data_IF_107589245210
#
_entry.id   IF_107589245210
#
_cell.length_a   1.000
_cell.length_b   1.000
_cell.length_c   1.000
_cell.angle_alpha   90.00
_cell.angle_beta   90.00
_cell.angle_gamma   90.00
#
_symmetry.space_group_name_H-M   'P 1'
#
loop_
_entity.id
_entity.type
_entity.pdbx_description
1 polymer ?
#
# COMPACT_ATOMS: atom_id res chain seq x y z
N UNK A 1 -101.11 118.50 -74.85
CA UNK A 1 -101.42 117.21 -74.29
C UNK A 1 -100.75 116.21 -74.46
N UNK A 2 -99.46 116.06 -74.05
CA UNK A 2 -98.58 116.86 -73.00
C UNK A 2 -97.20 116.50 -73.33
N UNK A 3 -96.12 116.50 -73.34
CA UNK A 3 -95.26 117.12 -72.87
C UNK A 3 -95.08 116.55 -71.09
N UNK A 4 -93.75 115.89 -71.22
CA UNK A 4 -92.74 115.85 -69.58
C UNK A 4 -93.62 114.55 -69.04
N UNK A 5 -94.30 114.15 -69.27
CA UNK A 5 -94.86 113.19 -67.67
C UNK A 5 -94.27 111.64 -68.40
N UNK A 6 -94.60 111.29 -70.07
CA UNK A 6 -94.13 110.00 -70.36
C UNK A 6 -92.52 110.05 -70.68
N UNK A 7 -91.78 111.11 -71.05
CA UNK A 7 -90.23 110.91 -71.10
C UNK A 7 -89.33 110.93 -69.84
N UNK A 8 -90.32 110.96 -68.84
CA UNK A 8 -89.62 110.97 -66.97
C UNK A 8 -89.72 109.25 -67.27
N UNK A 9 -90.64 109.00 -67.40
CA UNK A 9 -90.96 107.43 -66.85
C UNK A 9 -90.49 106.75 -67.48
N UNK A 10 -90.17 106.67 -68.84
CA UNK A 10 -89.27 105.85 -69.91
C UNK A 10 -87.72 105.88 -69.26
N UNK A 11 -87.28 106.85 -69.18
CA UNK A 11 -86.23 107.12 -68.57
C UNK A 11 -85.68 106.33 -67.28
N UNK A 12 -86.08 106.56 -66.11
CA UNK A 12 -85.93 105.68 -65.05
C UNK A 12 -86.21 104.12 -65.39
N UNK A 13 -87.19 103.78 -66.20
CA UNK A 13 -87.65 102.19 -66.45
C UNK A 13 -85.78 101.81 -67.19
N UNK A 14 -85.52 103.11 -68.54
CA UNK A 14 -84.55 102.49 -69.02
C UNK A 14 -82.84 102.54 -68.28
N UNK A 15 -83.03 102.95 -67.45
CA UNK A 15 -81.82 103.15 -66.50
C UNK A 15 -81.63 102.34 -65.58
N UNK A 16 -82.90 101.65 -64.53
CA UNK A 16 -83.16 100.54 -64.24
C UNK A 16 -82.77 98.72 -65.28
N UNK A 17 -83.19 98.94 -66.24
CA UNK A 17 -82.76 97.76 -67.41
C UNK A 17 -81.42 97.89 -67.79
N UNK A 18 -80.78 99.26 -67.81
CA UNK A 18 -78.92 99.70 -68.18
C UNK A 18 -78.50 98.97 -66.75
N UNK A 19 -78.94 99.04 -65.91
CA UNK A 19 -77.66 99.04 -64.39
C UNK A 19 -78.08 96.66 -64.19
N UNK A 20 -79.22 96.26 -64.32
CA UNK A 20 -79.27 95.26 -64.36
C UNK A 20 -78.68 94.20 -65.44
N UNK A 21 -78.59 94.79 -66.79
CA UNK A 21 -77.48 94.56 -67.88
C UNK A 21 -76.37 94.60 -67.75
N UNK A 22 -75.80 95.93 -67.06
CA UNK A 22 -74.74 95.64 -66.87
C UNK A 22 -73.69 95.09 -65.50
N UNK A 23 -74.84 94.75 -64.73
CA UNK A 23 -74.63 93.57 -63.48
C UNK A 23 -74.51 92.35 -64.20
N UNK A 24 -75.62 91.89 -64.65
CA UNK A 24 -75.44 90.53 -65.74
C UNK A 24 -74.16 90.78 -66.54
N UNK A 25 -74.25 91.33 -67.04
CA UNK A 25 -72.91 91.48 -68.33
C UNK A 25 -71.32 91.27 -67.41
N UNK A 26 -71.69 92.03 -66.32
CA UNK A 26 -70.06 91.91 -65.53
C UNK A 26 -70.33 90.72 -64.72
N UNK A 27 -70.97 89.90 -64.45
CA UNK A 27 -70.79 88.57 -64.19
C UNK A 27 -70.89 87.54 -65.00
N UNK A 28 -71.29 87.75 -66.00
CA UNK A 28 -70.69 86.86 -66.95
C UNK A 28 -69.29 87.37 -67.17
N UNK A 29 -68.66 88.07 -67.40
CA UNK A 29 -67.27 88.78 -67.97
C UNK A 29 -66.58 88.33 -66.86
N UNK A 30 -67.35 88.42 -65.38
CA UNK A 30 -66.11 87.49 -64.50
C UNK A 30 -66.14 85.95 -64.48
N UNK A 31 -67.31 85.60 -64.81
CA UNK A 31 -67.24 83.96 -65.16
C UNK A 31 -66.27 83.48 -66.40
N UNK A 32 -66.60 84.35 -67.43
CA UNK A 32 -65.45 84.22 -68.73
C UNK A 32 -64.10 84.24 -67.90
N UNK A 33 -63.61 85.43 -67.43
CA UNK A 33 -62.45 85.46 -67.33
C UNK A 33 -61.96 84.18 -66.44
N UNK A 34 -62.49 83.36 -65.30
CA UNK A 34 -62.57 82.49 -64.22
C UNK A 34 -62.26 81.64 -64.99
N UNK A 35 -63.07 81.26 -66.10
CA UNK A 35 -62.61 79.78 -67.29
C UNK A 35 -61.71 79.54 -67.93
N UNK A 36 -61.27 80.93 -68.66
CA UNK A 36 -60.19 81.25 -68.84
C UNK A 36 -58.92 81.03 -68.10
N UNK A 37 -59.06 81.55 -66.88
CA UNK A 37 -57.84 80.76 -65.66
C UNK A 37 -57.96 79.83 -65.47
N UNK A 38 -58.85 79.16 -65.24
CA UNK A 38 -58.98 77.34 -65.60
C UNK A 38 -58.34 76.77 -66.61
N UNK A 39 -58.27 77.12 -67.88
CA UNK A 39 -58.01 76.62 -68.75
C UNK A 39 -56.84 77.09 -69.20
N UNK A 40 -56.01 78.11 -68.57
CA UNK A 40 -54.49 78.30 -68.65
C UNK A 40 -53.82 77.41 -67.83
N UNK A 41 -54.46 77.12 -66.63
CA UNK A 41 -53.51 76.45 -65.43
C UNK A 41 -53.87 75.01 -66.03
N UNK A 42 -54.56 74.13 -66.53
CA UNK A 42 -54.50 73.35 -67.24
C UNK A 42 -54.00 72.71 -68.17
N UNK A 43 -53.75 73.87 -69.34
CA UNK A 43 -52.53 73.99 -70.06
C UNK A 43 -51.24 73.99 -69.54
N UNK A 44 -50.84 74.38 -68.75
CA UNK A 44 -50.26 74.67 -67.99
C UNK A 44 -49.51 72.67 -67.10
N UNK A 45 -50.64 72.32 -66.71
CA UNK A 45 -49.90 71.05 -66.06
C UNK A 45 -49.70 69.94 -67.01
N UNK A 46 -50.95 69.94 -67.86
CA UNK A 46 -50.49 68.95 -69.04
C UNK A 46 -48.95 69.47 -69.95
N UNK A 47 -48.63 70.43 -69.67
CA UNK A 47 -47.12 70.74 -70.44
C UNK A 47 -46.37 70.68 -69.54
N UNK A 48 -46.37 70.36 -67.84
CA UNK A 48 -45.46 70.19 -66.91
C UNK A 48 -45.44 68.70 -67.07
N UNK A 49 -46.46 68.07 -67.08
CA UNK A 49 -46.62 66.48 -67.38
C UNK A 49 -46.33 65.48 -69.05
N UNK A 50 -46.42 66.26 -69.49
CA UNK A 50 -45.73 66.35 -70.41
C UNK A 50 -44.07 66.12 -70.88
N UNK A 51 -43.45 67.29 -70.23
CA UNK A 51 -42.07 67.18 -70.14
C UNK A 51 -41.48 66.36 -69.23
N UNK A 52 -42.11 66.03 -68.16
CA UNK A 52 -41.43 65.51 -66.95
C UNK A 52 -41.09 64.17 -67.52
N UNK A 53 -42.22 63.74 -68.32
CA UNK A 53 -42.75 62.22 -68.97
C UNK A 53 -41.40 62.10 -70.15
N UNK A 54 -41.22 62.98 -71.04
CA UNK A 54 -40.13 62.95 -71.83
C UNK A 54 -38.56 62.96 -70.70
N UNK A 55 -38.40 63.51 -70.07
CA UNK A 55 -37.21 63.65 -69.43
C UNK A 55 -37.02 62.64 -68.92
N UNK A 56 -37.76 62.03 -68.24
CA UNK A 56 -37.93 60.17 -67.27
C UNK A 56 -37.51 59.75 -68.65
N UNK A 57 -37.92 59.44 -69.91
CA UNK A 57 -37.96 58.28 -70.84
C UNK A 57 -36.59 58.34 -71.63
N UNK A 58 -35.89 59.71 -71.75
CA UNK A 58 -34.57 59.90 -72.21
C UNK A 58 -33.64 59.46 -71.24
N UNK A 59 -33.59 60.36 -69.84
CA UNK A 59 -33.17 59.56 -68.71
C UNK A 59 -32.69 57.71 -68.62
N UNK A 60 -33.77 56.96 -68.97
CA UNK A 60 -34.00 55.59 -68.92
C UNK A 60 -33.02 55.33 -69.78
N UNK A 61 -33.39 55.66 -71.19
CA UNK A 61 -32.80 55.12 -72.87
C UNK A 61 -30.90 55.57 -72.65
N UNK A 62 -30.93 56.35 -71.55
CA UNK A 62 -29.64 56.92 -71.42
C UNK A 62 -28.77 56.12 -70.86
N UNK A 63 -29.65 55.06 -69.66
CA UNK A 63 -28.84 54.64 -68.75
C UNK A 63 -28.95 53.08 -69.43
N UNK A 64 -29.67 52.76 -70.55
CA UNK A 64 -30.17 51.40 -70.91
C UNK A 64 -28.84 51.00 -72.31
N UNK A 65 -28.73 52.31 -72.76
CA UNK A 65 -27.43 52.49 -73.39
C UNK A 65 -26.20 52.72 -73.23
N UNK A 66 -25.92 52.63 -72.01
CA UNK A 66 -24.62 53.15 -70.81
C UNK A 66 -24.13 51.69 -70.42
N UNK A 67 -25.26 50.73 -70.12
CA UNK A 67 -25.17 49.25 -69.50
C UNK A 67 -24.79 48.43 -70.97
N UNK A 68 -23.48 48.18 -71.39
CA UNK A 68 -22.69 47.39 -72.08
C UNK A 68 -22.79 45.50 -71.23
N UNK A 69 -23.85 44.98 -72.15
CA UNK A 69 -23.56 43.75 -71.95
C UNK A 69 -22.27 42.64 -71.61
N UNK A 70 -21.35 43.19 -72.37
CA UNK A 70 -20.01 42.44 -73.07
C UNK A 70 -19.20 42.91 -71.78
N UNK A 71 -19.24 44.17 -70.91
CA UNK A 71 -18.39 44.50 -69.64
C UNK A 71 -18.79 43.27 -68.56
N UNK A 72 -20.69 43.22 -68.50
CA UNK A 72 -20.92 42.49 -67.28
C UNK A 72 -20.69 41.01 -67.37
N UNK A 73 -20.28 40.54 -68.56
CA UNK A 73 -19.94 39.28 -68.93
C UNK A 73 -18.46 39.50 -68.45
N UNK A 74 -17.61 40.27 -68.58
CA UNK A 74 -16.33 40.30 -68.98
C UNK A 74 -15.65 40.36 -67.50
N UNK A 75 -16.56 41.10 -66.35
CA UNK A 75 -16.61 40.92 -65.23
C UNK A 75 -17.31 39.52 -64.32
N UNK A 76 -18.47 38.97 -64.48
CA UNK A 76 -18.28 37.36 -63.78
C UNK A 76 -17.40 36.76 -64.52
N UNK A 77 -16.74 37.00 -65.63
CA UNK A 77 -15.03 35.99 -66.31
C UNK A 77 -13.91 36.30 -65.17
N UNK A 78 -14.11 37.58 -64.80
CA UNK A 78 -12.98 37.91 -63.53
C UNK A 78 -13.18 37.35 -62.12
N UNK A 79 -14.49 37.32 -62.08
CA UNK A 79 -14.41 36.95 -60.60
C UNK A 79 -14.78 35.78 -60.48
N UNK A 80 -14.86 34.97 -61.71
CA UNK A 80 -14.90 33.65 -61.77
C UNK A 80 -13.45 33.06 -61.66
N UNK A 81 -12.53 33.88 -62.68
CA UNK A 81 -11.25 33.76 -62.70
C UNK A 81 -10.47 33.98 -60.91
N UNK A 82 -11.12 34.97 -60.26
CA UNK A 82 -10.82 35.60 -58.53
C UNK A 82 -11.16 34.00 -57.72
N UNK A 83 -12.14 33.54 -58.38
CA UNK A 83 -12.59 32.53 -57.08
C UNK A 83 -11.99 31.17 -57.29
N UNK A 84 -11.83 30.95 -58.56
CA UNK A 84 -10.88 29.57 -59.11
C UNK A 84 -9.27 29.83 -58.33
N UNK A 85 -9.04 31.17 -58.64
CA UNK A 85 -7.25 30.87 -57.68
C UNK A 85 -7.39 30.98 -56.65
N UNK A 86 -8.43 31.54 -55.81
CA UNK A 86 -8.40 31.07 -54.60
C UNK A 86 -9.01 29.73 -53.94
N UNK A 87 -9.69 29.15 -54.66
CA UNK A 87 -9.73 27.84 -54.38
C UNK A 87 -8.98 26.94 -54.60
N UNK A 88 -7.55 27.14 -55.61
CA UNK A 88 -6.68 26.27 -56.02
C UNK A 88 -5.82 26.47 -54.77
N UNK A 89 -5.26 28.09 -54.65
CA UNK A 89 -4.68 28.15 -53.26
C UNK A 89 -4.75 27.61 -52.27
N UNK A 90 -6.54 27.68 -51.49
CA UNK A 90 -6.68 26.59 -50.54
C UNK A 90 -6.46 25.41 -50.71
N UNK A 91 -6.87 24.41 -51.61
CA UNK A 91 -6.55 23.40 -51.77
C UNK A 91 -4.48 23.24 -52.03
N UNK A 92 -3.68 24.39 -52.69
CA UNK A 92 -2.39 23.96 -52.71
C UNK A 92 -2.21 24.30 -51.10
N UNK A 93 -3.09 24.62 -50.15
CA UNK A 93 -2.76 24.78 -48.67
C UNK A 93 -3.07 23.68 -47.78
N UNK A 94 -4.23 22.93 -48.11
CA UNK A 94 -4.37 21.90 -47.87
C UNK A 94 -3.60 20.70 -48.06
N UNK A 95 -2.95 20.47 -49.04
CA UNK A 95 -2.23 19.39 -49.69
C UNK A 95 -0.87 19.59 -49.34
N UNK A 96 -0.85 20.78 -49.18
CA UNK A 96 1.19 21.09 -47.79
C UNK A 96 0.73 20.56 -46.61
N UNK A 97 -0.50 20.74 -46.08
CA UNK A 97 -0.82 20.57 -44.98
C UNK A 97 -0.61 19.43 -44.44
N UNK A 98 -1.36 18.06 -45.18
CA UNK A 98 -1.44 17.14 -45.42
C UNK A 98 0.19 16.38 -45.69
N UNK A 99 0.65 16.96 -46.22
CA UNK A 99 2.20 16.32 -46.10
C UNK A 99 3.04 16.45 -45.29
N UNK A 100 2.80 17.74 -44.27
CA UNK A 100 3.09 17.90 -43.05
C UNK A 100 2.77 16.97 -41.77
N UNK A 101 1.50 16.85 -42.29
CA UNK A 101 1.26 15.48 -41.49
C UNK A 101 1.89 14.78 -41.31
N UNK A 102 2.01 13.91 -42.76
CA UNK A 102 2.62 12.42 -42.90
C UNK A 102 4.18 12.72 -42.00
N UNK A 103 4.66 14.09 -42.77
CA UNK A 103 6.18 13.88 -41.97
C UNK A 103 6.35 13.94 -40.41
N UNK A 104 5.46 14.57 -39.94
CA UNK A 104 5.51 14.35 -38.20
C UNK A 104 4.84 13.22 -38.04
N UNK A 105 4.20 12.33 -38.64
CA UNK A 105 3.73 11.09 -38.12
C UNK A 105 4.61 10.03 -38.34
N UNK A 106 6.06 10.61 -39.52
CA UNK A 106 7.00 9.62 -39.74
C UNK A 106 8.17 9.72 -38.24
N UNK A 107 8.54 11.09 -37.60
CA UNK A 107 9.09 11.22 -36.98
C UNK A 107 8.21 11.04 -35.47
N UNK A 108 6.86 11.14 -35.14
CA UNK A 108 6.81 10.22 -34.04
C UNK A 108 7.07 8.92 -34.31
N UNK A 109 6.78 8.06 -35.67
CA UNK A 109 7.03 6.75 -35.33
C UNK A 109 8.51 6.47 -35.01
N UNK A 110 9.87 7.17 -35.32
CA UNK A 110 10.65 7.02 -34.83
C UNK A 110 11.13 7.47 -33.41
N UNK A 111 10.02 8.31 -32.76
CA UNK A 111 10.67 8.48 -31.58
C UNK A 111 9.96 7.58 -30.76
N UNK A 112 8.87 6.71 -31.50
CA UNK A 112 8.29 5.87 -30.50
C UNK A 112 8.82 4.78 -30.45
N UNK A 113 9.50 4.51 -31.47
CA UNK A 113 10.45 3.46 -31.38
C UNK A 113 12.15 3.16 -30.57
N UNK A 114 12.34 4.98 -31.05
CA UNK A 114 13.68 5.17 -29.86
C UNK A 114 13.39 4.42 -28.28
N UNK A 115 11.93 4.98 -28.48
CA UNK A 115 11.41 4.98 -26.72
C UNK A 115 11.20 3.34 -26.60
N UNK A 116 11.09 2.73 -27.54
CA UNK A 116 10.65 1.19 -27.05
C UNK A 116 12.35 0.43 -27.46
N UNK A 117 13.22 0.97 -27.80
CA UNK A 117 14.38 0.48 -27.84
C UNK A 117 15.29 0.60 -25.98
N UNK A 118 14.91 1.81 -25.96
CA UNK A 118 14.84 2.20 -24.47
C UNK A 118 14.90 1.33 -22.96
N UNK A 119 13.21 1.44 -23.56
CA UNK A 119 12.60 0.16 -22.51
C UNK A 119 12.85 -1.25 -22.43
N UNK A 120 13.71 -1.56 -23.93
CA UNK A 120 14.05 -2.86 -24.01
C UNK A 120 15.41 -2.82 -23.33
N UNK A 121 16.14 -1.97 -23.34
CA UNK A 121 17.47 -1.92 -22.64
C UNK A 121 17.42 -1.78 -21.69
N UNK A 122 16.49 -1.03 -20.83
CA UNK A 122 16.58 -1.18 -19.16
C UNK A 122 15.84 -2.57 -18.61
N UNK A 123 14.76 -2.99 -19.50
CA UNK A 123 14.12 -4.45 -19.25
C UNK A 123 15.61 -5.23 -19.17
N UNK A 124 16.19 -5.73 -20.38
CA UNK A 124 17.91 -6.20 -20.40
C UNK A 124 18.20 -5.72 -18.90
N UNK A 125 18.41 -4.95 -18.60
CA UNK A 125 19.30 -4.48 -17.58
C UNK A 125 18.47 -4.82 -16.45
N UNK A 126 17.61 -4.63 -16.23
CA UNK A 126 17.08 -5.19 -14.95
C UNK A 126 17.08 -6.85 -14.76
N UNK A 127 17.02 -7.42 -15.91
CA UNK A 127 17.44 -9.16 -15.72
C UNK A 127 18.41 -9.41 -15.73
N UNK A 128 19.46 -9.00 -16.21
CA UNK A 128 20.89 -8.69 -15.89
C UNK A 128 21.16 -9.10 -14.39
N UNK A 129 20.53 -7.78 -13.85
CA UNK A 129 21.14 -7.15 -12.26
C UNK A 129 20.27 -8.48 -11.96
N UNK A 130 18.67 -8.74 -11.69
CA UNK A 130 18.30 -9.69 -10.94
C UNK A 130 19.08 -11.34 -11.13
N UNK A 131 19.65 -11.45 -12.36
CA UNK A 131 19.91 -12.86 -12.47
C UNK A 131 21.43 -12.76 -11.73
N UNK A 132 22.09 -11.74 -11.82
CA UNK A 132 23.37 -11.49 -11.47
C UNK A 132 23.20 -11.70 -9.80
N UNK A 133 22.57 -10.63 -9.11
CA UNK A 133 21.86 -10.63 -7.62
C UNK A 133 21.33 -12.59 -7.02
N UNK A 134 20.69 -13.12 -7.97
CA UNK A 134 20.44 -14.28 -7.62
C UNK A 134 21.80 -15.41 -7.35
N UNK A 135 22.18 -15.26 -8.66
CA UNK A 135 24.04 -16.18 -8.57
C UNK A 135 23.96 -15.69 -7.36
N UNK A 136 24.28 -14.67 -7.11
CA UNK A 136 25.15 -14.26 -5.71
C UNK A 136 24.46 -14.48 -4.73
N UNK A 137 23.31 -14.43 -4.47
CA UNK A 137 22.49 -15.12 -3.06
C UNK A 137 22.68 -16.62 -3.09
N UNK A 138 22.26 -17.21 -4.14
CA UNK A 138 22.44 -18.61 -4.27
C UNK A 138 23.91 -19.55 -3.92
N UNK A 139 25.21 -18.33 -4.05
CA UNK A 139 26.54 -18.53 -3.98
C UNK A 139 26.79 -18.73 -2.76
N UNK A 140 26.17 -17.42 -1.63
CA UNK A 140 26.56 -17.02 -0.21
C UNK A 140 25.29 -18.10 0.21
N UNK A 141 24.21 -18.51 0.00
CA UNK A 141 23.87 -19.32 0.71
C UNK A 141 24.19 -20.93 0.96
N UNK A 142 24.71 -21.08 -0.15
CA UNK A 142 25.78 -22.61 -0.68
C UNK A 142 27.09 -22.39 0.36
N UNK A 143 27.25 -20.96 0.52
CA UNK A 143 28.58 -21.02 1.27
C UNK A 143 28.45 -21.07 2.93
N UNK A 144 27.18 -20.73 3.32
CA UNK A 144 27.40 -20.43 4.50
C UNK A 144 26.40 -21.97 5.18
N UNK A 145 25.97 -22.75 3.82
CA UNK A 145 25.30 -24.09 4.37
C UNK A 145 26.77 -25.55 4.22
N UNK A 146 27.71 -24.79 3.68
CA UNK A 146 29.24 -25.35 4.02
C UNK A 146 29.57 -25.01 5.01
N UNK A 147 29.49 -23.73 5.25
CA UNK A 147 30.45 -23.41 6.77
C UNK A 147 29.59 -24.25 8.12
N UNK A 148 28.31 -23.99 8.18
CA UNK A 148 27.55 -24.71 8.94
C UNK A 148 27.40 -26.50 8.61
N UNK A 149 28.07 -26.61 8.38
CA UNK A 149 28.12 -28.32 7.57
C UNK A 149 29.56 -28.86 8.06
N UNK A 150 30.64 -28.06 7.88
CA UNK A 150 31.95 -27.96 8.60
C UNK A 150 31.89 -27.85 10.13
N UNK A 151 31.09 -26.71 10.47
CA UNK A 151 30.99 -26.82 11.85
C UNK A 151 29.91 -27.71 12.96
N UNK A 152 29.36 -28.33 12.52
CA UNK A 152 28.27 -29.89 12.38
C UNK A 152 29.45 -30.62 12.78
N UNK A 153 30.17 -30.83 11.51
CA UNK A 153 30.88 -31.99 11.57
C UNK A 153 32.19 -31.94 12.59
N UNK A 154 32.78 -30.97 12.66
CA UNK A 154 33.56 -30.11 13.84
C UNK A 154 32.69 -30.70 15.57
N UNK A 155 31.87 -30.49 15.48
CA UNK A 155 31.16 -30.61 16.86
C UNK A 155 30.58 -32.08 17.23
N UNK A 156 30.19 -32.64 16.24
CA UNK A 156 30.00 -34.06 16.21
C UNK A 156 32.15 -35.14 16.21
N UNK A 157 32.24 -34.92 16.11
CA UNK A 157 33.93 -34.96 15.93
C UNK A 157 34.55 -34.84 17.45
N UNK A 158 33.92 -33.38 18.10
CA UNK A 158 34.56 -33.19 19.12
C UNK A 158 33.98 -33.62 20.06
N UNK A 159 32.58 -34.11 20.07
CA UNK A 159 31.57 -34.64 20.53
C UNK A 159 31.51 -36.00 21.29
N UNK A 160 32.11 -37.02 20.21
CA UNK A 160 32.57 -38.33 19.73
C UNK A 160 34.29 -38.51 20.72
N UNK A 161 34.94 -37.69 20.43
CA UNK A 161 36.36 -38.19 21.26
C UNK A 161 36.24 -37.24 22.58
N UNK A 162 35.34 -36.83 23.00
CA UNK A 162 35.13 -36.42 24.52
C UNK A 162 34.45 -38.00 25.16
N UNK A 163 33.27 -38.40 24.06
CA UNK A 163 33.04 -40.10 24.63
C UNK A 163 33.68 -40.73 24.78
N UNK A 164 34.77 -40.85 23.64
CA UNK A 164 35.32 -42.03 24.04
C UNK A 164 36.26 -41.86 24.92
N UNK A 165 37.00 -40.99 25.60
CA UNK A 165 37.74 -40.48 26.34
C UNK A 165 36.74 -40.36 27.97
N UNK A 166 35.80 -40.47 27.93
CA UNK A 166 34.43 -40.67 28.88
C UNK A 166 34.49 -42.00 29.36
N UNK A 167 34.63 -43.12 27.82
CA UNK A 167 34.00 -44.46 28.57
C UNK A 167 35.36 -44.47 28.71
N UNK A 168 36.60 -44.82 27.87
CA UNK A 168 37.98 -44.97 28.53
C UNK A 168 38.16 -44.70 29.78
N UNK A 169 37.83 -43.42 30.67
CA UNK A 169 37.95 -43.55 32.10
C UNK A 169 37.11 -43.57 32.74
N UNK A 170 35.72 -44.52 32.13
CA UNK A 170 35.07 -45.53 33.02
C UNK A 170 35.32 -46.57 32.88
N UNK A 171 36.07 -47.11 32.01
CA UNK A 171 36.47 -48.98 32.06
C UNK A 171 37.90 -48.63 32.96
N UNK A 172 38.42 -47.84 33.12
CA UNK A 172 39.92 -47.43 34.21
C UNK A 172 39.00 -47.60 35.58
N UNK A 173 37.92 -46.99 35.61
CA UNK A 173 37.42 -46.66 36.88
C UNK A 173 36.69 -47.93 37.41
N UNK A 174 35.87 -48.79 36.65
CA UNK A 174 35.73 -49.88 36.61
C UNK A 174 35.97 -51.26 36.82
N UNK A 175 37.25 -51.22 36.20
CA UNK A 175 38.56 -52.26 36.52
C UNK A 175 39.28 -51.74 37.78
N UNK A 176 39.87 -50.70 38.26
CA UNK A 176 40.23 -50.62 39.36
C UNK A 176 38.98 -50.82 40.81
N UNK A 177 37.77 -50.46 40.25
CA UNK A 177 36.71 -50.99 41.34
C UNK A 177 36.50 -52.39 41.13
N UNK A 178 36.77 -53.40 40.22
CA UNK A 178 37.10 -54.40 40.33
C UNK A 178 37.87 -55.44 40.93
N UNK A 179 39.44 -54.26 40.81
CA UNK A 179 40.87 -54.46 41.36
C UNK A 179 40.82 -54.59 42.91
N UNK A 180 40.47 -53.09 43.43
CA UNK A 180 39.89 -52.66 45.05
C UNK A 180 38.95 -54.19 45.53
N UNK A 181 37.97 -54.44 44.94
CA UNK A 181 36.62 -55.54 45.54
C UNK A 181 37.56 -56.97 45.68
N UNK A 182 38.32 -57.13 44.50
CA UNK A 182 38.82 -58.55 44.56
C UNK A 182 39.88 -58.62 45.58
N UNK A 183 40.64 -57.42 45.50
CA UNK A 183 41.83 -57.31 46.76
C UNK A 183 41.46 -57.45 48.39
N UNK A 184 40.04 -56.72 48.24
CA UNK A 184 39.20 -56.47 49.70
C UNK A 184 38.73 -58.02 50.10
N UNK A 185 38.16 -58.50 48.78
CA UNK A 185 37.60 -60.42 49.40
C UNK A 185 38.76 -60.94 49.23
N UNK A 186 39.49 -60.78 48.61
CA UNK A 186 41.06 -61.60 49.49
C UNK A 186 41.51 -61.46 50.47
N UNK A 187 41.58 -60.33 50.84
CA UNK A 187 42.25 -60.26 52.29
C UNK A 187 41.15 -60.16 53.37
N UNK A 188 39.70 -60.40 53.24
CA UNK A 188 38.85 -60.71 53.98
C UNK A 188 38.34 -62.37 54.12
N UNK A 189 38.86 -62.75 53.29
CA UNK A 189 39.01 -64.25 52.64
C UNK A 189 39.88 -64.77 53.73
N UNK A 190 41.58 -64.46 53.61
CA UNK A 190 42.54 -64.91 54.01
C UNK A 190 42.22 -64.67 55.56
N UNK A 191 41.65 -63.59 56.07
CA UNK A 191 42.10 -62.81 57.40
C UNK A 191 40.42 -64.37 58.48
N UNK A 192 39.44 -64.12 57.44
CA UNK A 192 38.69 -65.57 57.90
C UNK A 192 39.15 -66.41 58.07
N UNK A 193 39.88 -67.14 56.78
CA UNK A 193 40.40 -68.26 57.28
C UNK A 193 41.43 -68.50 57.79
N UNK A 194 42.20 -67.35 58.20
CA UNK A 194 43.24 -67.56 59.06
C UNK A 194 42.81 -67.67 60.62
N UNK A 195 41.74 -66.98 60.82
CA UNK A 195 41.27 -66.84 61.96
C UNK A 195 39.87 -68.17 62.27
N UNK A 196 39.61 -68.89 61.30
CA UNK A 196 38.70 -69.76 61.06
C UNK A 196 39.91 -71.51 61.59
N UNK A 197 41.08 -70.97 60.69
CA UNK A 197 42.10 -72.09 61.04
C UNK A 197 42.78 -72.29 62.37
N UNK A 198 42.45 -70.67 63.49
CA UNK A 198 43.30 -70.70 64.80
C UNK A 198 41.42 -71.37 65.35
N UNK A 199 40.81 -71.35 65.29
CA UNK A 199 39.49 -71.38 66.04
C UNK A 199 39.22 -72.87 65.74
N UNK A 200 39.15 -73.21 64.90
CA UNK A 200 39.63 -75.08 64.20
C UNK A 200 40.38 -75.67 65.21
N UNK A 201 41.53 -75.11 64.87
CA UNK A 201 43.10 -76.32 65.86
C UNK A 201 42.48 -75.72 67.72
N UNK A 202 41.95 -74.60 68.25
CA UNK A 202 41.84 -74.64 69.39
C UNK A 202 40.62 -75.02 69.71
N UNK A 203 39.28 -75.46 69.17
CA UNK A 203 38.49 -76.26 69.32
C UNK A 203 38.91 -77.82 68.91
N UNK A 204 39.42 -78.71 68.10
CA UNK A 204 40.14 -79.74 68.12
C UNK A 204 41.09 -80.33 69.10
N UNK A 205 41.93 -79.40 69.41
CA UNK A 205 42.58 -79.29 70.74
C UNK A 205 41.60 -79.46 71.67
N UNK A 206 40.41 -78.55 71.96
CA UNK A 206 39.62 -78.97 73.19
C UNK A 206 38.70 -80.05 73.20
N UNK A 207 38.24 -80.49 71.96
CA UNK A 207 37.68 -81.69 71.98
C UNK A 207 38.43 -83.14 71.61
N UNK A 208 39.53 -82.81 71.51
CA UNK A 208 40.28 -84.29 71.75
C UNK A 208 40.85 -84.41 73.12
N UNK A 209 41.10 -83.16 73.90
CA UNK A 209 41.48 -83.55 75.52
C UNK A 209 40.06 -83.61 75.89
N UNK A 210 39.00 -83.07 75.47
CA UNK A 210 37.36 -83.71 76.12
C UNK A 210 36.77 -85.31 75.81
N UNK A 211 37.42 -85.68 74.55
CA UNK A 211 37.13 -87.06 74.31
C UNK A 211 38.36 -87.87 75.11
N UNK A 212 39.56 -87.30 74.95
CA UNK A 212 40.05 -88.16 75.88
C UNK A 212 39.55 -88.43 77.15
N UNK A 213 39.48 -87.29 77.87
CA UNK A 213 39.17 -87.19 79.62
C UNK A 213 37.89 -88.16 79.48
N UNK A 214 36.62 -88.07 78.56
CA UNK A 214 35.56 -88.57 78.79
C UNK A 214 35.52 -90.38 78.06
N UNK A 215 36.53 -90.75 77.12
CA UNK A 215 36.75 -92.14 77.41
C UNK A 215 37.69 -92.54 78.17
N UNK A 216 38.36 -92.10 79.04
CA UNK A 216 39.33 -92.39 79.75
C UNK A 216 37.86 -92.55 81.07
N UNK A 217 36.97 -92.09 81.66
CA UNK A 217 36.28 -91.59 82.41
C UNK A 217 35.18 -92.83 82.16
N UNK A 218 34.26 -93.13 80.74
CA UNK A 218 33.79 -93.94 80.31
C UNK A 218 34.61 -95.38 80.49
N UNK A 219 36.01 -96.01 80.10
CA UNK A 219 36.39 -96.84 80.07
C UNK A 219 36.33 -97.18 82.23
N UNK A 220 36.80 -95.91 82.46
CA UNK A 220 36.99 -96.60 84.37
C UNK A 220 35.41 -96.82 84.89
N UNK A 221 34.56 -95.84 84.29
CA UNK A 221 32.67 -96.30 85.04
C UNK A 221 32.56 -97.91 84.27
N UNK A 222 32.60 -97.79 82.69
CA UNK A 222 32.94 -99.77 82.58
C UNK A 222 33.13 -100.46 83.11
N UNK A 223 35.13 -99.93 83.76
CA UNK A 223 35.30 -101.25 84.59
C UNK A 223 34.87 -101.68 85.92
N UNK A 224 34.75 -100.62 86.39
CA UNK A 224 33.33 -100.62 87.59
C UNK A 224 32.63 -101.04 87.88
N UNK A 225 31.90 -101.05 87.13
CA UNK A 225 29.98 -101.07 86.76
C UNK A 225 30.43 -103.43 86.16
N UNK A 226 31.49 -103.01 85.25
CA UNK A 226 31.79 -104.59 84.97
C UNK A 226 32.30 -105.34 86.44
N UNK A 227 33.27 -104.97 87.04
CA UNK A 227 33.33 -105.30 88.01
C UNK A 227 32.30 -105.53 89.14
N UNK A 228 31.39 -104.81 89.52
CA UNK A 228 30.58 -104.86 90.48
C UNK A 228 29.65 -105.49 90.04
N UNK A 229 29.00 -106.03 88.77
CA UNK A 229 27.94 -106.83 88.18
C UNK A 229 28.66 -108.32 88.22
N UNK A 230 30.09 -108.65 88.12
CA UNK A 230 30.94 -109.70 88.80
C UNK A 230 31.05 -110.36 89.90
N UNK A 231 31.02 -109.06 90.86
CA UNK A 231 31.52 -109.84 92.76
C UNK A 231 29.73 -109.58 93.07
N UNK A 232 28.85 -108.22 92.93
CA UNK A 232 28.01 -107.82 93.64
C UNK A 232 26.47 -108.43 93.23
N UNK A 233 25.99 -108.28 91.84
CA UNK A 233 25.04 -108.84 91.23
C UNK A 233 25.12 -109.98 90.65
N UNK A 234 24.14 -110.67 90.50
CA UNK A 234 24.38 -111.42 89.74
C UNK A 234 24.14 -111.21 88.30
N UNK A 235 24.15 -112.00 86.88
CA UNK A 235 24.88 -111.97 85.87
C UNK A 235 23.24 -111.88 85.29
N UNK A 236 22.05 -111.71 85.03
CA UNK A 236 20.99 -111.56 84.73
C UNK A 236 20.47 -109.98 84.79
N UNK A 237 20.89 -109.21 86.01
CA UNK A 237 20.92 -107.59 86.00
C UNK A 237 21.59 -106.68 85.16
N UNK A 238 22.57 -107.60 84.67
CA UNK A 238 23.53 -106.85 83.74
C UNK A 238 22.73 -106.48 82.45
N UNK A 239 22.07 -107.93 82.13
CA UNK A 239 21.21 -107.83 80.77
C UNK A 239 20.02 -106.89 80.98
N UNK A 240 19.52 -106.52 82.11
CA UNK A 240 18.35 -105.55 82.12
C UNK A 240 18.87 -103.81 82.24
N UNK A 241 20.20 -103.79 82.63
CA UNK A 241 21.24 -102.27 82.65
C UNK A 241 21.34 -101.96 80.77
N UNK A 242 22.18 -103.14 80.29
CA UNK A 242 22.48 -103.14 78.90
C UNK A 242 21.30 -102.70 78.17
N UNK A 243 20.22 -103.49 78.32
CA UNK A 243 18.94 -102.72 77.38
C UNK A 243 17.95 -101.51 77.86
N UNK A 244 18.66 -100.82 79.26
CA UNK A 244 18.45 -99.79 79.65
C UNK A 244 19.49 -98.73 78.43
N UNK A 245 20.78 -99.33 78.76
CA UNK A 245 22.31 -98.44 77.97
C UNK A 245 21.38 -98.21 76.49
N UNK A 246 20.64 -99.06 75.69
CA UNK A 246 20.15 -99.77 74.48
C UNK A 246 19.02 -98.36 74.49
N UNK A 247 18.44 -98.16 75.16
CA UNK A 247 17.11 -97.46 75.17
C UNK A 247 17.49 -96.01 75.39
N UNK A 248 18.72 -95.41 76.10
CA UNK A 248 19.32 -94.02 76.53
C UNK A 248 19.77 -93.76 75.02
N UNK A 249 20.99 -94.95 74.87
CA UNK A 249 21.39 -94.42 73.33
C UNK A 249 20.39 -93.75 72.57
N UNK A 250 19.43 -94.92 72.18
CA UNK A 250 18.37 -94.50 71.22
C UNK A 250 17.75 -92.96 71.10
N UNK A 251 17.25 -92.89 72.55
CA UNK A 251 17.26 -91.87 73.09
C UNK A 251 17.76 -90.32 72.33
N UNK A 252 19.30 -90.59 73.06
CA UNK A 252 20.27 -89.51 72.46
C UNK A 252 20.16 -89.27 71.00
N UNK A 253 20.46 -90.09 70.56
CA UNK A 253 19.96 -90.12 68.96
C UNK A 253 19.19 -89.04 68.39
N UNK A 254 17.70 -89.74 69.25
CA UNK A 254 16.71 -88.63 68.71
C UNK A 254 16.63 -87.35 69.14
N UNK A 255 17.37 -86.80 70.41
CA UNK A 255 17.88 -85.71 70.58
C UNK A 255 18.56 -85.10 69.89
N UNK A 256 19.63 -85.84 68.99
CA UNK A 256 20.52 -85.19 68.37
C UNK A 256 20.08 -84.43 67.26
N UNK A 257 19.29 -85.55 66.45
CA UNK A 257 18.31 -85.35 64.95
C UNK A 257 17.36 -84.25 65.70
N UNK A 258 16.91 -84.26 66.43
CA UNK A 258 16.05 -82.74 66.97
C UNK A 258 17.57 -81.48 66.90
N UNK A 259 18.05 -81.32 67.44
CA UNK A 259 19.15 -80.77 67.34
C UNK A 259 19.81 -80.16 65.97
N UNK A 260 19.74 -81.38 65.32
CA UNK A 260 20.54 -80.90 63.83
C UNK A 260 19.19 -79.87 62.58
N UNK A 261 17.78 -80.34 62.88
CA UNK A 261 16.72 -80.23 62.97
C UNK A 261 16.59 -78.52 63.05
N UNK A 262 16.56 -78.10 64.50
CA UNK A 262 16.80 -76.98 64.70
C UNK A 262 17.95 -76.25 64.19
N UNK A 263 19.16 -76.47 64.49
CA UNK A 263 20.37 -75.58 63.41
C UNK A 263 19.91 -75.46 61.97
N UNK A 264 19.00 -76.25 61.23
CA UNK A 264 18.95 -76.15 59.61
C UNK A 264 17.69 -74.96 59.65
N UNK A 265 17.10 -74.83 60.68
CA UNK A 265 16.10 -74.38 60.89
C UNK A 265 16.40 -72.83 61.03
N UNK A 266 17.23 -72.56 62.25
CA UNK A 266 17.99 -71.34 62.47
C UNK A 266 18.71 -71.13 61.18
N UNK A 267 19.67 -72.06 60.64
CA UNK A 267 20.29 -71.33 59.69
C UNK A 267 19.22 -70.56 57.93
N UNK A 268 18.17 -71.58 57.80
CA UNK A 268 17.32 -70.89 56.86
C UNK A 268 16.41 -69.24 57.36
N UNK A 269 16.66 -69.20 58.63
CA UNK A 269 15.72 -67.90 59.64
C UNK A 269 16.74 -67.08 59.15
N UNK A 270 18.22 -67.41 59.60
CA UNK A 270 18.85 -66.25 59.07
C UNK A 270 19.11 -65.78 57.62
N UNK A 271 19.07 -66.79 56.45
CA UNK A 271 18.76 -66.66 55.14
C UNK A 271 17.69 -65.78 54.76
N UNK A 272 16.44 -66.05 55.26
CA UNK A 272 14.84 -65.25 55.27
C UNK A 272 15.15 -63.68 55.66
N UNK A 273 15.82 -63.74 57.06
CA UNK A 273 16.43 -62.17 57.36
C UNK A 273 17.20 -61.33 56.37
N UNK A 274 18.24 -62.18 55.72
CA UNK A 274 19.18 -61.49 55.02
C UNK A 274 18.43 -61.04 53.51
N UNK A 275 17.80 -62.20 53.45
CA UNK A 275 17.03 -61.55 51.88
C UNK A 275 16.14 -60.39 52.30
N UNK A 276 15.42 -60.78 53.55
CA UNK A 276 14.03 -59.27 53.50
C UNK A 276 14.82 -57.89 53.93
N UNK A 277 16.10 -57.58 54.49
CA UNK A 277 16.91 -56.81 54.55
C UNK A 277 17.31 -56.52 53.30
N UNK A 278 17.30 -57.08 52.01
CA UNK A 278 18.07 -56.86 50.69
C UNK A 278 16.79 -55.98 50.08
N UNK A 279 16.05 -56.61 50.11
CA UNK A 279 14.70 -56.50 49.95
C UNK A 279 14.03 -54.77 49.99
N UNK A 280 14.69 -54.46 51.43
CA UNK A 280 14.10 -53.25 52.27
C UNK A 280 15.01 -52.34 51.82
N UNK A 281 16.14 -52.78 51.66
CA UNK A 281 17.28 -51.61 50.90
C UNK A 281 17.10 -51.57 49.67
N UNK A 282 16.48 -52.44 48.69
CA UNK A 282 16.28 -51.89 47.30
C UNK A 282 14.92 -51.12 47.13
N UNK A 283 14.10 -51.67 48.23
CA UNK A 283 12.61 -50.70 47.95
C UNK A 283 12.97 -48.97 48.36
N UNK A 284 13.98 -48.66 49.75
CA UNK A 284 14.62 -47.32 49.64
C UNK A 284 15.03 -47.04 48.89
N UNK A 285 16.07 -47.21 48.01
CA UNK A 285 16.43 -46.89 46.88
C UNK A 285 15.72 -46.72 45.89
N UNK A 286 14.80 -47.44 45.62
CA UNK A 286 13.86 -47.08 44.62
C UNK A 286 13.14 -45.93 44.65
N UNK A 287 12.73 -45.77 45.76
CA UNK A 287 11.75 -44.67 46.35
C UNK A 287 13.00 -43.41 46.35
N UNK A 288 14.18 -43.16 46.78
CA UNK A 288 14.71 -42.30 47.14
C UNK A 288 14.92 -41.61 45.11
N UNK A 289 15.42 -43.18 44.32
CA UNK A 289 15.61 -42.24 43.12
C UNK A 289 14.00 -41.49 42.36
N UNK A 290 13.37 -42.09 42.11
CA UNK A 290 11.66 -41.79 42.24
C UNK A 290 11.30 -40.35 42.52
N UNK A 291 11.37 -40.21 43.94
CA UNK A 291 11.64 -38.62 44.80
C UNK A 291 12.70 -38.35 43.87
N UNK A 292 14.06 -38.24 43.42
CA UNK A 292 14.63 -37.42 42.91
C UNK A 292 14.59 -36.76 41.31
N UNK A 293 13.60 -38.13 40.74
CA UNK A 293 13.65 -37.66 39.24
C UNK A 293 12.20 -36.78 39.71
N UNK A 294 11.43 -37.26 40.60
CA UNK A 294 10.12 -36.27 40.59
C UNK A 294 10.54 -34.40 40.79
N UNK A 295 11.76 -34.35 41.64
CA UNK A 295 11.92 -33.36 42.37
C UNK A 295 12.88 -32.37 40.98
N UNK A 296 13.71 -33.15 40.14
CA UNK A 296 14.05 -32.62 38.99
C UNK A 296 13.02 -32.24 38.16
N UNK A 297 12.29 -32.91 37.76
CA UNK A 297 10.62 -32.75 36.98
C UNK A 297 9.92 -31.62 37.12
N UNK A 298 9.66 -31.38 38.79
CA UNK A 298 9.45 -30.02 39.49
C UNK A 298 10.22 -29.32 39.10
N UNK A 299 11.50 -29.25 38.83
CA UNK A 299 12.25 -28.00 38.89
C UNK A 299 12.44 -27.55 37.47
N UNK A 300 12.38 -28.49 36.25
CA UNK A 300 12.53 -27.94 34.51
C UNK A 300 11.11 -27.50 34.82
N UNK A 301 9.53 -28.03 35.08
CA UNK A 301 8.61 -27.18 34.90
C UNK A 301 8.35 -25.89 35.29
N UNK A 302 8.85 -25.49 36.68
CA UNK A 302 9.29 -24.46 36.91
C UNK A 302 10.34 -23.28 35.98
N UNK A 303 11.01 -24.04 35.80
CA UNK A 303 12.20 -23.17 34.91
C UNK A 303 11.45 -23.09 33.25
N UNK A 304 10.51 -23.92 32.74
CA UNK A 304 10.15 -23.93 31.44
C UNK A 304 8.79 -22.77 31.55
N UNK A 305 8.02 -22.73 32.83
CA UNK A 305 7.07 -21.77 32.89
C UNK A 305 7.88 -19.94 32.75
N UNK A 306 8.89 -20.13 33.62
CA UNK A 306 9.41 -19.06 33.86
C UNK A 306 9.85 -18.50 32.26
N UNK A 307 10.73 -19.21 31.59
CA UNK A 307 11.08 -19.18 29.98
C UNK A 307 9.81 -18.86 29.32
N UNK A 308 9.04 -19.12 29.92
CA UNK A 308 7.32 -19.03 29.02
C UNK A 308 7.24 -17.17 29.12
N UNK A 309 6.99 -17.48 30.53
CA UNK A 309 6.67 -15.43 30.78
C UNK A 309 7.79 -14.65 30.28
N UNK A 310 8.72 -14.84 30.45
CA UNK A 310 9.69 -14.40 29.47
C UNK A 310 9.73 -13.88 28.43
N UNK A 311 9.26 -14.98 27.45
CA UNK A 311 8.77 -15.01 26.29
C UNK A 311 7.34 -14.18 25.97
N UNK A 312 6.44 -14.14 26.70
CA UNK A 312 5.12 -13.79 27.10
C UNK A 312 5.44 -11.94 26.56
N UNK A 313 6.33 -12.03 28.28
CA UNK A 313 6.66 -9.95 28.05
C UNK A 313 7.80 -9.83 26.65
N UNK A 314 8.32 -10.24 26.37
CA UNK A 314 9.09 -9.85 25.36
C UNK A 314 8.25 -9.63 24.11
N UNK A 315 7.34 -10.67 23.54
CA UNK A 315 6.25 -10.82 22.67
C UNK A 315 5.18 -9.47 22.89
N UNK A 316 5.08 -9.12 23.93
CA UNK A 316 4.26 -7.91 24.24
C UNK A 316 4.59 -6.70 24.24
N UNK A 317 5.74 -6.53 24.79
CA UNK A 317 6.81 -5.48 24.64
C UNK A 317 6.97 -5.02 22.95
N UNK A 318 7.34 -6.11 22.05
CA UNK A 318 7.42 -6.00 20.70
C UNK A 318 6.44 -6.09 19.79
N UNK A 319 5.36 -6.10 20.39
CA UNK A 319 3.98 -5.96 19.73
C UNK A 319 3.68 -4.42 20.40
N UNK A 320 3.47 -3.96 21.19
CA UNK A 320 3.97 -2.20 21.79
C UNK A 320 4.54 -1.33 20.83
N UNK A 321 5.74 -1.88 20.22
CA UNK A 321 6.58 -1.08 20.08
C UNK A 321 6.88 -0.84 18.16
N UNK A 322 5.84 -2.40 17.47
CA UNK A 322 5.39 -2.03 16.32
C UNK A 322 3.90 -1.72 16.22
N UNK A 323 3.07 -1.15 17.14
CA UNK A 323 1.69 -0.61 17.49
C UNK A 323 2.02 0.99 17.33
N UNK A 324 2.83 1.20 18.09
CA UNK A 324 3.47 2.61 18.05
C UNK A 324 4.03 2.97 17.04
N UNK A 325 5.05 2.30 15.91
CA UNK A 325 5.51 2.86 15.12
C UNK A 325 4.72 2.66 14.22
N UNK A 326 3.73 2.19 13.73
CA UNK A 326 2.55 1.92 12.96
C UNK A 326 1.53 2.76 12.80
N UNK A 327 1.33 3.14 14.27
CA UNK A 327 0.24 4.39 14.41
C UNK A 327 0.36 5.71 13.80
N UNK A 328 2.12 6.23 14.43
CA UNK A 328 2.92 6.85 13.75
C UNK A 328 3.01 7.07 12.47
N UNK A 329 3.80 6.26 11.77
CA UNK A 329 3.81 6.21 10.33
C UNK A 329 1.92 6.33 9.54
N UNK A 330 0.97 5.76 10.74
CA UNK A 330 -0.67 6.00 10.08
C UNK A 330 -0.64 7.62 9.99
N UNK A 331 -0.29 8.20 10.93
CA UNK A 331 -0.49 9.78 11.33
C UNK A 331 0.09 10.58 10.34
N UNK A 332 1.86 10.32 10.15
CA UNK A 332 2.22 11.12 8.98
C UNK A 332 1.78 10.80 7.77
N UNK A 333 1.11 9.68 7.33
CA UNK A 333 1.21 9.40 6.01
C UNK A 333 -0.83 10.00 5.81
N UNK A 334 -1.74 10.41 7.45
CA UNK A 334 -2.77 11.01 7.27
C UNK A 334 -2.14 12.21 7.03
N UNK A 335 -1.05 12.79 7.74
CA UNK A 335 -1.00 14.30 7.09
C UNK A 335 -0.56 14.08 5.78
N UNK A 336 0.26 13.66 5.23
CA UNK A 336 0.66 14.10 3.90
C UNK A 336 -0.29 13.73 2.74
N UNK A 337 -1.22 12.52 2.96
CA UNK A 337 -2.28 12.70 2.51
C UNK A 337 -3.70 14.07 2.31
N UNK A 338 -3.34 14.38 3.86
CA UNK A 338 -4.43 15.83 4.50
C UNK A 338 -3.55 16.96 3.47
N UNK A 339 -2.18 16.94 3.21
CA UNK A 339 -1.73 17.79 2.34
C UNK A 339 -1.29 18.00 0.63
N UNK A 340 -1.34 16.91 0.33
CA UNK A 340 -1.96 15.98 -1.05
C UNK A 340 -2.88 16.77 -1.32
N UNK A 341 -4.25 16.19 -0.96
CA UNK A 341 -5.83 17.03 -0.79
C UNK A 341 -5.77 18.56 -0.55
N UNK A 342 -4.75 19.20 -0.10
CA UNK A 342 -4.83 20.54 -0.62
C UNK A 342 -4.40 21.24 -1.44
N UNK A 343 -3.38 20.61 -1.84
CA UNK A 343 -2.74 21.45 -3.15
C UNK A 343 -3.67 20.57 -4.31
N UNK A 344 -4.07 19.38 -4.63
CA UNK A 344 -5.10 19.28 -5.49
C UNK A 344 -5.97 19.97 -5.71
N UNK A 345 -6.58 20.78 -4.49
CA UNK A 345 -7.99 21.18 -4.53
C UNK A 345 -7.58 22.70 -4.83
N UNK A 346 -6.60 23.29 -4.61
CA UNK A 346 -6.33 24.42 -4.76
C UNK A 346 -5.49 24.43 -6.18
N UNK A 347 -5.18 23.60 -6.67
CA UNK A 347 -4.85 23.35 -8.25
C UNK A 347 -6.21 23.44 -9.25
N UNK A 348 -7.30 22.10 -8.55
CA UNK A 348 -8.31 22.47 -9.59
C UNK A 348 -9.03 23.80 -9.26
N UNK A 349 -9.17 24.29 -8.16
CA UNK A 349 -9.73 25.99 -8.12
C UNK A 349 -8.41 27.02 -9.01
N UNK A 350 -7.49 26.62 -8.86
CA UNK A 350 -6.71 27.56 -9.92
C UNK A 350 -7.03 27.55 -11.58
N UNK A 351 -6.55 26.27 -12.00
CA UNK A 351 -7.15 25.59 -13.26
C UNK A 351 -8.67 26.11 -13.59
N UNK A 352 -9.82 26.35 -12.91
CA UNK A 352 -10.57 26.88 -13.27
C UNK A 352 -10.56 28.44 -14.08
N UNK A 353 -9.40 28.99 -13.61
CA UNK A 353 -9.50 30.51 -14.47
C UNK A 353 -8.28 30.14 -15.11
N UNK A 354 -8.17 29.46 -15.36
CA UNK A 354 -6.92 29.02 -16.52
C UNK A 354 -7.62 29.15 -17.87
N UNK A 355 -6.61 30.01 -19.29
CA UNK A 355 -7.05 29.81 -20.89
C UNK A 355 -6.67 28.33 -21.19
N UNK A 356 -7.44 28.39 -22.07
CA UNK A 356 -6.89 27.25 -23.35
C UNK A 356 -5.45 27.40 -23.95
N UNK A 357 -5.27 28.24 -23.94
CA UNK A 357 -3.27 28.85 -24.46
C UNK A 357 -2.95 28.53 -23.17
N UNK A 358 -3.18 28.74 -21.79
CA UNK A 358 -2.28 28.46 -20.46
C UNK A 358 -2.15 26.83 -20.72
N UNK A 359 -3.27 26.10 -20.46
CA UNK A 359 -3.37 24.61 -21.15
C UNK A 359 -2.54 23.80 -21.59
N UNK A 360 -2.99 24.90 -22.82
CA UNK A 360 -1.87 24.36 -24.32
C UNK A 360 -0.48 24.20 -24.42
N UNK A 361 -0.26 25.23 -23.23
CA UNK A 361 0.97 25.64 -23.20
C UNK A 361 2.30 24.53 -22.06
N UNK A 362 1.19 24.47 -20.95
CA UNK A 362 0.91 23.61 -19.68
C UNK A 362 1.78 22.01 -20.80
N UNK A 363 0.78 21.64 -21.57
CA UNK A 363 0.93 20.32 -22.14
C UNK A 363 2.45 20.45 -23.22
N UNK A 364 2.62 21.43 -23.60
CA UNK A 364 4.00 21.20 -24.06
C UNK A 364 5.15 20.74 -23.51
N UNK A 365 5.27 21.70 -22.52
CA UNK A 365 6.29 21.06 -21.26
C UNK A 365 6.22 19.45 -20.63
N UNK A 366 4.66 19.53 -20.32
CA UNK A 366 5.14 17.81 -20.26
C UNK A 366 5.47 16.65 -21.08
N UNK A 367 4.94 17.41 -22.31
CA UNK A 367 5.50 16.88 -23.62
C UNK A 367 6.95 16.19 -23.76
N UNK A 368 7.61 17.85 -23.13
CA UNK A 368 9.35 17.83 -23.34
C UNK A 368 10.14 16.85 -22.58
N UNK A 369 9.29 16.68 -21.34
CA UNK A 369 10.06 16.18 -20.08
C UNK A 369 10.61 14.88 -19.84
N UNK A 370 10.18 14.27 -21.19
CA UNK A 370 10.73 12.85 -21.84
C UNK A 370 12.04 12.62 -21.50
N UNK A 371 13.42 13.01 -20.89
CA UNK A 371 14.35 13.13 -20.32
C UNK A 371 14.87 12.14 -19.05
N UNK A 372 16.17 11.28 -19.10
CA UNK A 372 16.17 10.48 -18.61
C UNK A 372 15.82 10.35 -16.57
N UNK A 373 14.87 9.68 -15.99
CA UNK A 373 14.57 10.35 -14.74
C UNK A 373 15.84 10.06 -13.66
N UNK A 374 17.10 10.19 -13.75
CA UNK A 374 18.07 10.08 -13.03
C UNK A 374 19.15 11.45 -13.12
N UNK A 375 18.63 12.15 -13.58
CA UNK A 375 19.18 13.60 -14.03
C UNK A 375 18.33 14.83 -13.68
N UNK A 376 17.47 14.14 -13.16
CA UNK A 376 16.15 15.36 -12.40
C UNK A 376 16.89 15.93 -10.96
N UNK A 377 17.81 17.27 -11.18
CA UNK A 377 18.11 17.91 -10.05
C UNK A 377 15.96 18.47 -9.69
N UNK A 378 16.13 18.70 -8.43
CA UNK A 378 15.25 18.90 -7.26
C UNK A 378 14.56 20.34 -7.77
N UNK A 379 15.01 21.21 -8.60
CA UNK A 379 15.41 22.51 -9.12
C UNK A 379 14.13 22.87 -10.41
N UNK A 380 14.61 21.58 -11.39
CA UNK A 380 13.78 20.94 -12.59
C UNK A 380 12.26 20.78 -12.07
N UNK A 381 11.34 20.65 -11.01
CA UNK A 381 10.42 19.95 -10.54
C UNK A 381 9.47 21.05 -10.87
N UNK A 382 9.92 22.18 -10.07
CA UNK A 382 9.28 23.11 -10.01
C UNK A 382 9.87 24.33 -11.21
N UNK A 383 10.76 24.03 -11.72
CA UNK A 383 10.98 25.43 -12.75
C UNK A 383 9.51 25.35 -13.57
N UNK A 384 9.08 24.51 -13.97
CA UNK A 384 7.41 24.58 -15.01
C UNK A 384 6.67 25.17 -13.86
N UNK A 385 6.16 24.94 -12.93
CA UNK A 385 5.41 25.85 -12.29
C UNK A 385 5.81 27.29 -12.34
N UNK A 386 6.93 27.40 -11.89
CA UNK A 386 7.17 29.15 -11.74
C UNK A 386 7.35 30.08 -13.45
N UNK A 387 7.28 28.96 -14.32
CA UNK A 387 7.73 29.44 -15.89
C UNK A 387 5.88 30.07 -15.87
N UNK A 388 5.39 28.98 -15.95
CA UNK A 388 3.75 29.40 -15.65
C UNK A 388 3.15 30.25 -15.07
N UNK A 389 3.70 30.44 -13.48
CA UNK A 389 3.44 31.51 -13.06
C UNK A 389 3.77 32.88 -13.51
N UNK A 390 5.20 32.90 -14.00
CA UNK A 390 5.96 34.30 -14.87
C UNK A 390 5.13 34.82 -15.72
N UNK A 391 4.40 34.02 -16.89
CA UNK A 391 3.83 34.26 -18.03
C UNK A 391 2.41 34.83 -17.78
N UNK A 392 1.94 33.89 -16.58
CA UNK A 392 0.32 34.71 -15.95
C UNK A 392 0.76 36.28 -15.27
N UNK A 393 2.16 36.19 -14.58
CA UNK A 393 2.05 37.24 -14.05
C UNK A 393 2.35 38.81 -14.97
N UNK A 394 3.19 38.52 -15.94
CA UNK A 394 3.33 39.20 -17.48
C UNK A 394 2.61 39.70 -17.58
N UNK A 395 0.99 38.90 -18.05
CA UNK A 395 -0.30 38.93 -18.85
C UNK A 395 -1.32 39.72 -17.35
N UNK A 396 -0.49 39.62 -16.23
CA UNK A 396 -1.42 40.61 -15.46
C UNK A 396 -0.83 42.13 -15.27
N UNK A 397 0.50 42.13 -15.83
CA UNK A 397 1.00 43.17 -15.61
C UNK A 397 0.48 44.22 -17.12
N UNK A 398 0.39 43.53 -17.85
CA UNK A 398 0.03 43.87 -19.38
C UNK A 398 -1.34 44.42 -19.15
N UNK A 399 -2.47 43.64 -18.95
CA UNK A 399 -3.81 44.27 -18.63
C UNK A 399 -4.11 45.10 -17.55
N UNK A 400 -3.07 45.45 -16.22
CA UNK A 400 -2.74 46.45 -15.42
C UNK A 400 -2.83 47.46 -16.35
N UNK A 401 -2.09 48.12 -17.32
CA UNK A 401 -1.33 49.17 -18.29
C UNK A 401 -2.18 49.40 -18.87
N UNK A 402 -3.19 48.27 -19.72
CA UNK A 402 -3.97 48.51 -20.29
C UNK A 402 -5.09 49.41 -20.28
N UNK A 403 -5.82 48.47 -18.94
CA UNK A 403 -6.53 49.24 -18.27
C UNK A 403 -6.27 50.57 -17.74
N UNK A 404 -4.78 50.74 -17.21
CA UNK A 404 -4.63 52.41 -17.14
C UNK A 404 -4.80 53.16 -18.62
N UNK A 405 -4.45 53.00 -19.44
CA UNK A 405 -4.87 53.43 -20.47
C UNK A 405 -5.86 54.00 -21.01
N UNK A 406 -6.68 52.47 -21.01
CA UNK A 406 -8.37 53.02 -21.33
C UNK A 406 -8.63 53.33 -20.31
N UNK A 407 -8.63 54.00 -19.12
CA UNK A 407 -9.09 54.85 -18.19
C UNK A 407 -8.52 55.96 -18.34
N UNK A 408 -7.21 56.53 -19.00
CA UNK A 408 -6.87 57.50 -18.86
C UNK A 408 -7.66 58.22 -20.17
N UNK A 409 -7.34 57.18 -21.78
CA UNK A 409 -8.63 57.50 -22.92
C UNK A 409 -9.95 57.79 -22.49
N UNK A 410 -10.84 57.16 -21.67
CA UNK A 410 -12.25 57.61 -21.50
C UNK A 410 -12.03 58.91 -20.44
N UNK A 411 -11.23 59.43 -19.56
CA UNK A 411 -11.43 60.31 -18.84
C UNK A 411 -11.19 61.41 -19.99
N UNK A 412 -10.17 61.17 -21.00
CA UNK A 412 -9.94 62.56 -22.06
C UNK A 412 -11.46 62.43 -22.73
N UNK A 413 -11.86 61.19 -23.24
CA UNK A 413 -13.11 61.44 -23.75
C UNK A 413 -14.03 62.12 -23.34
N UNK A 414 -14.84 61.81 -21.74
CA UNK A 414 -15.45 62.31 -20.92
C UNK A 414 -15.10 63.90 -20.52
N UNK A 415 -13.74 64.40 -20.80
CA UNK A 415 -13.37 65.34 -21.29
C UNK A 415 -13.67 66.25 -22.55
N UNK A 416 -13.41 65.65 -23.61
CA UNK A 416 -13.87 66.19 -24.53
C UNK A 416 -15.28 66.12 -24.75
N UNK A 417 -16.05 65.32 -24.33
CA UNK A 417 -17.95 65.14 -24.21
C UNK A 417 -18.65 66.53 -23.46
N UNK A 418 -17.96 66.77 -22.65
CA UNK A 418 -17.98 68.06 -21.77
C UNK A 418 -18.21 69.21 -21.95
N UNK A 419 -16.62 69.12 -23.02
CA UNK A 419 -16.13 70.63 -23.44
C UNK A 419 -17.26 71.27 -24.64
N UNK A 420 -17.74 69.75 -25.53
CA UNK A 420 -18.59 69.70 -26.60
C UNK A 420 -19.90 70.43 -26.02
N UNK A 421 -20.20 69.57 -24.58
CA UNK A 421 -21.90 69.96 -23.95
C UNK A 421 -21.94 71.62 -23.86
N UNK A 422 -20.73 72.02 -23.40
CA UNK A 422 -20.38 73.05 -23.07
C UNK A 422 -20.16 74.57 -24.17
N UNK A 423 -19.73 74.29 -25.24
CA UNK A 423 -19.89 74.70 -26.32
C UNK A 423 -20.96 74.53 -26.79
N UNK A 424 -21.73 73.47 -26.61
CA UNK A 424 -23.51 73.90 -27.26
C UNK A 424 -24.69 74.18 -26.03
N UNK A 425 -24.03 75.44 -25.15
CA UNK A 425 -24.72 75.53 -24.01
C UNK A 425 -26.22 74.49 -23.43
N UNK A 426 -25.65 72.79 -24.14
CA UNK A 426 -26.68 72.12 -23.66
C UNK A 426 -26.16 71.68 -21.73
N UNK A 427 -26.77 71.97 -20.92
CA UNK A 427 -26.54 71.43 -19.63
C UNK A 427 -26.95 70.70 -19.28
N UNK A 428 -27.85 69.52 -19.91
CA UNK A 428 -28.08 68.46 -20.11
C UNK A 428 -27.89 67.21 -20.56
N UNK A 429 -26.48 66.25 -20.92
CA UNK A 429 -26.07 65.24 -21.70
C UNK A 429 -27.26 64.50 -22.29
N UNK A 430 -28.18 64.15 -21.74
CA UNK A 430 -29.46 63.03 -22.15
C UNK A 430 -30.42 63.44 -23.49
N UNK A 431 -30.11 64.92 -23.91
CA UNK A 431 -30.46 65.55 -24.84
C UNK A 431 -29.97 65.76 -26.51
N UNK A 432 -28.82 64.91 -25.97
CA UNK A 432 -27.61 64.89 -27.05
C UNK A 432 -28.23 63.58 -28.19
N UNK A 433 -29.16 64.17 -29.06
CA UNK A 433 -29.79 62.94 -30.38
C UNK A 433 -28.42 63.46 -31.35
N UNK A 434 -27.58 61.83 -31.22
CA UNK A 434 -26.66 61.35 -32.52
C UNK A 434 -26.87 61.72 -33.60
N UNK A 435 -26.66 62.48 -34.48
CA UNK A 435 -26.47 62.69 -36.11
C UNK A 435 -26.28 61.51 -36.90
N UNK A 436 -27.51 60.54 -36.72
CA UNK A 436 -27.35 59.18 -37.57
C UNK A 436 -28.73 59.67 -38.74
N UNK A 437 -28.68 59.93 -39.72
CA UNK A 437 -29.65 59.51 -40.96
C UNK A 437 -31.11 59.13 -40.51
N UNK A 438 -31.81 60.02 -40.25
CA UNK A 438 -33.04 59.55 -40.62
C UNK A 438 -33.74 59.19 -42.41
N UNK A 439 -33.78 57.49 -42.18
CA UNK A 439 -34.57 57.55 -43.49
C UNK A 439 -35.84 57.90 -43.59
N UNK A 440 -35.92 58.55 -44.65
CA UNK A 440 -37.38 59.27 -44.98
C UNK A 440 -38.22 58.14 -45.64
N UNK A 441 -39.49 57.56 -44.72
CA UNK A 441 -40.70 57.29 -45.44
C UNK A 441 -41.02 57.47 -46.61
N UNK A 442 -40.97 56.98 -48.07
CA UNK A 442 -41.23 57.22 -49.12
C UNK A 442 -43.15 57.20 -48.51
N UNK A 443 -44.21 58.00 -49.67
CA UNK A 443 -45.16 58.24 -49.11
C UNK A 443 -46.40 57.61 -48.72
#
# INVERSE_FOLDING_TARGET
MDKMEQEIYLEQEQQTRRKAEKLLAKKAAARAAQNQLYKDHLQRERAFADETQRKFFESWETLCTEVKCEQMTEELRQQQQCFGTVVDRKNGYIDRLLAVREDIGEVHDKCLQRLRNIIDYYIRLKDFLATTMLKHYEADCLKLLMDFREEAAAKEGYAHSQMERLDASLAELLDKMKQDEKDGSEWLLERIDANKCVQIEKCEILRDKKYAEMNALYRQLRATLDRYFQTVLFPERKKSYDRLVYYTQLEQQGIEKRRCQIAVAQLKKTQLEHTLALARIGGRRRLRTQHNYRRLLEHKVNVLKDQQQQLDEDYQTRLKQICSITHRLQEILAEHLSWGEKIAKQAAICAQYETEQDEQYAAKWFREATGDPDDFEDSQYFAYLMNKINRVEAIAIILREEKIALKRENDELRAKFKSFCRLHKINDPEQLLLCGQEVSPIP
#
